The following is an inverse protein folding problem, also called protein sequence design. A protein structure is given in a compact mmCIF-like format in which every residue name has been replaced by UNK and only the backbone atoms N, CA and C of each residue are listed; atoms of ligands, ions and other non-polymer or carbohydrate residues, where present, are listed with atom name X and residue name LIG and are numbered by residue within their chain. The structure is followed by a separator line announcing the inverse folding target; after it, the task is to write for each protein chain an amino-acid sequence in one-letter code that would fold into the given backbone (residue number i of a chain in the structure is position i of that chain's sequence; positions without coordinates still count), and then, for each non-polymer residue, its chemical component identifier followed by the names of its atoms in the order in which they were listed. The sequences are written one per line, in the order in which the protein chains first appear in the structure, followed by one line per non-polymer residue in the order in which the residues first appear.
data_IF_427928577540
#
_entry.id   IF_427928577540
#
_cell.length_a   1.000
_cell.length_b   1.000
_cell.length_c   1.000
_cell.angle_alpha   90.00
_cell.angle_beta   90.00
_cell.angle_gamma   90.00
#
_symmetry.space_group_name_H-M   'P 1'
#
loop_
_entity.id
_entity.type
_entity.pdbx_description
1 polymer ?
#
# COMPACT_ATOMS: atom_id res chain seq x y z
N UNK A 1 -7.06 -21.36 0.53
CA UNK A 1 -7.09 -19.65 0.44
C UNK A 1 -8.28 -19.19 1.21
N UNK A 2 -8.23 -17.16 1.35
CA UNK A 2 -9.58 -17.53 2.33
C UNK A 2 -10.46 -17.42 2.55
N UNK A 3 -10.53 -16.97 0.75
CA UNK A 3 -12.37 -17.75 -0.04
C UNK A 3 -12.81 -19.37 0.40
N UNK A 4 -12.17 -20.13 0.37
CA UNK A 4 -12.77 -21.40 1.16
C UNK A 4 -12.66 -21.41 2.54
N UNK A 5 -11.60 -20.47 2.96
CA UNK A 5 -12.32 -20.92 4.60
C UNK A 5 -13.25 -19.98 4.95
N UNK A 6 -13.79 -18.63 4.26
CA UNK A 6 -15.07 -18.12 4.08
C UNK A 6 -15.94 -18.95 4.22
N UNK A 7 -16.01 -19.73 3.25
CA UNK A 7 -17.05 -20.28 2.80
C UNK A 7 -17.57 -21.72 4.07
N UNK A 8 -16.48 -22.12 4.35
CA UNK A 8 -16.10 -23.45 5.70
C UNK A 8 -17.11 -22.45 6.95
N UNK A 9 -16.75 -20.98 6.86
CA UNK A 9 -17.12 -20.76 7.94
C UNK A 9 -18.91 -20.02 7.98
N UNK A 10 -19.23 -19.82 6.57
CA UNK A 10 -21.03 -19.90 6.55
C UNK A 10 -21.30 -21.03 6.48
N UNK A 11 -20.73 -22.10 5.76
CA UNK A 11 -21.31 -23.63 6.27
C UNK A 11 -21.16 -24.00 7.52
N UNK A 12 -20.39 -24.23 8.21
CA UNK A 12 -20.38 -24.02 9.72
C UNK A 12 -21.52 -23.09 10.58
N UNK A 13 -21.61 -22.08 10.27
CA UNK A 13 -22.72 -20.94 10.64
C UNK A 13 -24.09 -21.72 10.41
N UNK A 14 -24.20 -22.12 9.16
CA UNK A 14 -25.37 -23.14 8.91
C UNK A 14 -25.67 -24.36 9.03
N UNK A 15 -24.91 -24.89 9.59
CA UNK A 15 -24.98 -25.72 10.87
C UNK A 15 -25.29 -25.69 12.19
N UNK A 16 -25.45 -24.75 13.12
CA UNK A 16 -25.19 -24.14 14.58
C UNK A 16 -23.99 -24.63 15.29
N UNK A 17 -22.57 -25.04 14.80
CA UNK A 17 -21.93 -25.46 15.48
C UNK A 17 -21.22 -24.51 16.14
N UNK A 18 -21.50 -24.47 16.97
CA UNK A 18 -20.44 -23.75 18.27
C UNK A 18 -19.78 -24.53 18.79
N UNK A 19 -18.05 -24.42 18.20
CA UNK A 19 -16.68 -25.41 18.78
C UNK A 19 -16.63 -24.77 20.20
N UNK A 20 -16.97 -25.59 20.83
CA UNK A 20 -16.86 -26.06 22.47
C UNK A 20 -15.36 -26.24 22.78
N UNK A 21 -14.62 -24.68 23.20
CA UNK A 21 -13.43 -24.74 23.93
C UNK A 21 -12.41 -24.10 23.00
N UNK A 22 -11.95 -22.82 23.85
CA UNK A 22 -10.62 -21.84 24.02
C UNK A 22 -11.76 -20.78 24.31
N UNK A 23 -10.61 -20.23 25.28
CA UNK A 23 -10.99 -18.88 25.75
C UNK A 23 -11.17 -17.71 25.22
N UNK A 24 -11.54 -18.03 23.69
CA UNK A 24 -11.90 -16.48 23.00
C UNK A 24 -12.76 -17.06 21.93
N UNK A 25 -14.22 -16.96 21.77
CA UNK A 25 -15.18 -17.43 20.82
C UNK A 25 -15.06 -17.20 19.82
N UNK A 26 -13.76 -17.53 18.50
CA UNK A 26 -13.91 -17.97 17.89
C UNK A 26 -14.35 -19.34 17.14
N UNK A 27 -14.61 -18.55 15.64
CA UNK A 27 -15.46 -20.08 14.84
C UNK A 27 -14.24 -20.73 14.21
N UNK A 28 -14.58 -21.82 13.64
CA UNK A 28 -13.23 -22.89 12.88
C UNK A 28 -12.52 -22.28 11.75
N UNK A 29 -12.67 -21.35 11.49
CA UNK A 29 -12.37 -20.45 10.23
C UNK A 29 -11.91 -19.54 10.29
N UNK A 30 -12.20 -18.01 11.65
CA UNK A 30 -11.09 -17.91 12.66
C UNK A 30 -10.01 -18.29 12.77
N UNK A 31 -10.06 -19.31 13.58
CA UNK A 31 -8.89 -20.14 14.26
C UNK A 31 -7.75 -20.64 12.86
N UNK A 32 -8.44 -21.02 12.02
CA UNK A 32 -7.69 -21.68 10.88
C UNK A 32 -7.09 -21.11 10.16
N UNK A 33 -7.25 -19.50 9.64
CA UNK A 33 -7.34 -18.16 9.09
C UNK A 33 -5.90 -17.57 10.21
N UNK A 34 -6.30 -17.69 11.55
CA UNK A 34 -4.87 -17.55 12.46
C UNK A 34 -3.88 -18.37 12.28
N UNK A 35 -4.03 -19.37 12.36
CA UNK A 35 -3.12 -20.63 12.55
C UNK A 35 -2.34 -20.22 11.37
N UNK A 36 -2.80 -19.95 10.31
CA UNK A 36 -2.14 -20.13 8.67
C UNK A 36 -1.30 -18.51 8.71
N UNK A 37 -2.00 -17.33 8.97
CA UNK A 37 -1.46 -16.50 9.14
C UNK A 37 0.09 -16.48 9.79
N UNK A 38 -0.28 -16.87 11.57
CA UNK A 38 0.71 -17.34 12.57
C UNK A 38 2.14 -18.27 12.15
N UNK A 39 1.58 -18.88 11.62
CA UNK A 39 2.62 -20.25 10.84
C UNK A 39 3.10 -19.44 9.63
N UNK A 40 2.78 -18.37 8.75
CA UNK A 40 4.06 -18.29 8.07
C UNK A 40 3.42 -19.23 6.76
N UNK A 41 2.71 -19.74 6.84
CA UNK A 41 2.22 -20.93 5.50
C UNK A 41 1.93 -20.06 4.27
N UNK A 42 1.71 -18.61 4.70
CA UNK A 42 1.59 -18.36 3.48
C UNK A 42 2.85 -17.27 1.85
N UNK A 43 3.60 -17.58 2.78
CA UNK A 43 5.39 -17.53 2.28
C UNK A 43 5.20 -15.70 2.01
N UNK A 44 4.48 -15.12 2.95
CA UNK A 44 4.06 -13.53 2.95
C UNK A 44 5.41 -13.06 4.00
N UNK A 45 6.68 -13.21 4.08
CA UNK A 45 7.38 -12.48 5.36
C UNK A 45 7.04 -11.34 5.40
N UNK A 46 6.93 -11.06 6.61
CA UNK A 46 6.35 -9.46 7.04
C UNK A 46 5.02 -9.74 8.14
N UNK A 47 4.26 -10.45 7.85
CA UNK A 47 3.10 -11.15 8.20
C UNK A 47 2.79 -10.91 9.79
N UNK A 48 4.25 -11.85 10.16
CA UNK A 48 4.39 -11.73 11.82
C UNK A 48 4.30 -10.70 12.70
N UNK A 49 4.60 -9.56 11.96
CA UNK A 49 5.04 -7.85 12.71
C UNK A 49 3.68 -7.13 12.20
N UNK A 50 2.56 -7.38 11.67
CA UNK A 50 1.60 -6.85 11.17
C UNK A 50 0.58 -6.97 12.00
N UNK A 51 0.42 -7.87 13.10
CA UNK A 51 -0.67 -8.77 13.59
C UNK A 51 -0.98 -7.46 14.38
N UNK A 52 -1.99 -6.77 14.75
CA UNK A 52 -2.59 -6.00 15.63
C UNK A 52 -2.83 -7.03 16.79
N UNK A 53 -1.77 -6.13 17.89
CA UNK A 53 -1.28 -6.62 19.13
C UNK A 53 -2.46 -7.29 20.03
N UNK A 54 -4.00 -7.16 19.81
CA UNK A 54 -4.95 -7.81 19.60
C UNK A 54 -6.11 -7.93 18.41
N UNK A 55 -6.02 -8.90 17.92
CA UNK A 55 -7.42 -9.50 17.51
C UNK A 55 -8.44 -8.93 18.19
N UNK A 56 -9.10 -8.11 18.49
CA UNK A 56 -10.36 -7.76 19.06
C UNK A 56 -11.10 -5.97 18.88
N UNK A 57 -12.46 -6.83 18.12
CA UNK A 57 -12.89 -5.90 17.72
C UNK A 57 -13.30 -5.71 16.16
N UNK A 58 -14.00 -5.01 15.18
CA UNK A 58 -14.52 -5.68 13.81
C UNK A 58 -13.45 -6.37 12.92
N UNK A 59 -12.10 -6.27 13.04
CA UNK A 59 -10.92 -6.95 12.69
C UNK A 59 -11.03 -8.30 13.08
N UNK A 60 -11.31 -9.44 11.76
CA UNK A 60 -11.29 -10.85 12.02
C UNK A 60 -9.93 -11.29 11.43
N UNK A 61 -9.45 -12.73 11.84
CA UNK A 61 -8.01 -13.40 11.64
C UNK A 61 -8.47 -13.53 9.76
N UNK A 62 -9.39 -13.69 9.33
CA UNK A 62 -10.33 -14.07 7.68
C UNK A 62 -10.02 -12.85 7.34
N UNK A 63 -9.89 -11.14 7.41
CA UNK A 63 -9.73 -10.13 7.77
C UNK A 63 -8.14 -9.97 6.66
N UNK A 64 -7.47 -10.38 7.71
CA UNK A 64 -6.17 -10.39 7.73
C UNK A 64 -5.33 -11.12 7.00
N UNK A 65 -6.05 -12.07 6.80
CA UNK A 65 -5.26 -13.70 5.61
C UNK A 65 -6.22 -12.82 4.15
N UNK A 66 -7.00 -12.78 4.50
CA UNK A 66 -7.38 -12.10 3.16
C UNK A 66 -6.34 -10.56 2.37
N UNK A 67 -6.14 -10.02 3.01
CA UNK A 67 -5.11 -8.94 2.73
C UNK A 67 -3.98 -9.61 2.82
N UNK A 68 -3.40 -10.43 3.69
CA UNK A 68 -2.11 -11.13 3.13
C UNK A 68 -2.29 -11.81 2.14
N UNK A 69 -3.06 -12.36 1.34
CA UNK A 69 -3.05 -13.10 0.44
C UNK A 69 -3.34 -11.98 -0.98
N UNK A 70 -3.30 -10.71 -0.87
CA UNK A 70 -3.68 -9.33 -1.86
C UNK A 70 -2.93 -7.94 -1.32
N UNK A 71 -1.50 -8.24 -1.33
CA UNK A 71 -0.51 -6.29 -0.97
C UNK A 71 -0.44 -6.14 -2.08
N UNK A 72 0.00 -4.81 -1.50
CA UNK A 72 -0.56 -3.65 -2.10
C UNK A 72 1.27 -4.13 -3.79
N UNK A 73 0.48 -3.27 -5.21
CA UNK A 73 1.35 -3.65 -5.98
C UNK A 73 1.82 -2.01 -6.47
N UNK A 74 2.91 -2.29 -6.61
CA UNK A 74 3.81 -0.79 -7.62
C UNK A 74 3.60 -0.66 -9.20
N UNK A 75 2.43 -0.75 -9.46
CA UNK A 75 2.30 -1.02 -11.20
C UNK A 75 3.18 0.02 -12.12
N UNK A 76 3.16 1.12 -11.28
CA UNK A 76 4.11 2.64 -12.01
C UNK A 76 5.35 2.45 -11.39
N UNK A 77 6.32 2.37 -11.90
CA UNK A 77 7.86 2.68 -11.56
C UNK A 77 8.00 3.94 -12.48
N UNK A 78 8.47 4.93 -12.04
CA UNK A 78 9.64 6.42 -12.53
C UNK A 78 10.65 6.46 -11.82
N UNK A 79 11.22 6.71 -12.79
CA UNK A 79 12.58 6.85 -12.68
C UNK A 79 13.75 7.48 -13.98
N UNK A 80 14.71 7.68 -13.47
CA UNK A 80 15.44 8.34 -15.03
C UNK A 80 16.22 7.43 -15.62
N UNK A 81 16.07 7.80 -17.06
CA UNK A 81 16.41 6.43 -18.19
C UNK A 81 15.42 5.37 -18.10
N UNK A 82 15.66 4.28 -19.20
CA UNK A 82 15.29 3.30 -18.74
C UNK A 82 15.73 2.16 -17.77
N UNK A 83 15.95 2.68 -16.67
CA UNK A 83 16.48 1.77 -15.41
C UNK A 83 16.99 2.50 -14.08
N UNK A 84 16.27 3.23 -13.92
CA UNK A 84 16.28 3.99 -12.70
C UNK A 84 15.88 3.30 -11.34
N UNK A 85 14.72 2.38 -11.53
CA UNK A 85 14.05 1.33 -10.51
C UNK A 85 13.45 0.05 -11.34
N UNK A 86 13.21 -1.01 -10.82
CA UNK A 86 12.60 -2.62 -11.33
C UNK A 86 12.00 -2.75 -9.97
N UNK A 87 11.22 -3.80 -10.67
CA UNK A 87 10.31 -4.87 -9.63
C UNK A 87 11.65 -6.07 -9.43
N UNK A 88 11.64 -6.22 -8.00
CA UNK A 88 12.83 -7.25 -7.64
C UNK A 88 12.35 -8.21 -7.85
N UNK A 89 13.05 -9.00 -8.38
CA UNK A 89 12.47 -10.76 -8.73
C UNK A 89 11.25 -10.54 -9.70
N UNK A 90 10.85 -9.52 -10.58
CA UNK A 90 9.60 -9.64 -11.43
C UNK A 90 8.53 -9.57 -10.28
N UNK A 91 8.80 -9.17 -9.38
CA UNK A 91 7.28 -9.12 -8.25
C UNK A 91 7.08 -7.56 -8.15
N UNK A 92 5.84 -7.33 -8.85
CA UNK A 92 4.90 -5.78 -8.33
C UNK A 92 4.75 -5.52 -7.08
N UNK A 93 5.10 -6.30 -5.87
CA UNK A 93 5.21 -6.11 -4.53
C UNK A 93 6.59 -5.56 -4.21
N UNK A 94 7.15 -5.62 -4.71
CA UNK A 94 8.60 -5.41 -4.71
C UNK A 94 9.73 -3.93 -5.43
N UNK A 95 10.13 -3.52 -5.07
CA UNK A 95 10.92 -2.52 -6.12
C UNK A 95 12.43 -2.11 -5.46
N UNK A 96 12.95 -2.04 -6.49
CA UNK A 96 14.70 -1.97 -6.24
C UNK A 96 14.98 -0.86 -6.95
N UNK A 97 15.63 0.38 -6.97
CA UNK A 97 15.98 1.48 -7.43
C UNK A 97 17.80 0.93 -7.71
N UNK A 98 18.32 1.29 -8.71
CA UNK A 98 19.41 0.49 -9.55
C UNK A 98 20.71 1.77 -9.39
N UNK A 99 20.12 3.20 -9.16
CA UNK A 99 21.30 3.89 -9.24
C UNK A 99 21.09 4.51 -7.79
N UNK A 100 22.03 4.74 -7.23
CA UNK A 100 22.63 5.91 -6.41
C UNK A 100 22.37 7.17 -6.14
N UNK A 101 21.74 8.41 -6.11
CA UNK A 101 21.25 9.62 -5.78
C UNK A 101 20.62 9.66 -6.67
N UNK A 102 19.74 8.69 -7.29
CA UNK A 102 18.80 9.00 -8.16
C UNK A 102 17.15 8.95 -7.59
N UNK A 103 16.55 10.14 -8.11
CA UNK A 103 14.93 10.28 -7.04
C UNK A 103 14.55 9.10 -7.99
N UNK A 104 13.70 8.14 -7.50
CA UNK A 104 12.71 7.01 -8.04
C UNK A 104 11.75 7.26 -7.26
N UNK A 105 10.36 6.83 -7.97
CA UNK A 105 9.33 6.55 -7.69
C UNK A 105 8.18 5.39 -8.29
N UNK A 106 7.82 4.80 -6.69
CA UNK A 106 6.82 3.58 -7.03
C UNK A 106 5.84 3.80 -6.29
N UNK A 107 4.29 3.53 -7.54
CA UNK A 107 3.38 4.15 -7.01
C UNK A 107 2.38 3.13 -7.25
N UNK A 108 1.35 2.58 -6.20
CA UNK A 108 0.26 1.99 -6.33
C UNK A 108 -0.88 2.47 -6.43
N UNK A 109 -0.93 2.89 -7.97
CA UNK A 109 -2.06 3.74 -8.39
C UNK A 109 -3.50 2.96 -8.31
N UNK A 110 -3.86 1.85 -8.17
CA UNK A 110 -4.92 0.78 -8.14
C UNK A 110 -5.90 0.91 -6.50
N UNK A 111 -5.06 1.74 -5.92
CA UNK A 111 -5.99 1.86 -4.54
C UNK A 111 -5.99 3.27 -3.81
N UNK A 112 -7.18 3.59 -4.07
CA UNK A 112 -7.84 4.94 -3.80
C UNK A 112 -8.76 4.86 -2.42
N UNK A 113 -7.87 5.74 -1.35
CA UNK A 113 -8.20 5.71 -0.34
C UNK A 113 -9.60 6.58 0.22
N UNK A 114 -10.63 6.38 -0.55
CA UNK A 114 -11.89 7.43 -0.45
C UNK A 114 -12.33 8.46 0.96
N UNK A 115 -12.10 6.76 2.14
CA UNK A 115 -12.65 7.59 3.38
C UNK A 115 -12.52 6.40 4.11
N UNK A 116 -12.53 6.59 5.68
CA UNK A 116 -12.13 5.81 6.79
C UNK A 116 -10.67 5.99 7.41
N UNK A 117 -10.16 4.98 8.01
CA UNK A 117 -8.83 5.01 8.58
C UNK A 117 -7.93 3.99 7.63
N UNK A 118 -6.81 4.71 7.09
CA UNK A 118 -5.71 3.37 6.34
C UNK A 118 -4.53 3.07 6.88
N UNK A 119 -4.07 2.15 6.21
CA UNK A 119 -2.62 1.88 7.06
C UNK A 119 -2.14 0.71 6.21
N UNK A 120 -0.54 1.00 5.70
CA UNK A 120 0.14 0.71 5.07
C UNK A 120 1.52 0.33 5.87
N UNK A 121 2.46 -1.39 5.50
CA UNK A 121 3.34 -0.92 5.86
C UNK A 121 4.58 -1.95 4.53
N UNK A 122 5.37 -1.34 4.79
CA UNK A 122 6.67 -1.18 4.11
C UNK A 122 7.80 -1.75 3.99
N UNK A 123 8.72 -3.04 3.82
CA UNK A 123 9.76 -3.50 4.35
C UNK A 123 10.53 -2.88 3.51
N UNK A 124 11.75 -2.60 4.33
CA UNK A 124 12.98 -2.02 3.37
C UNK A 124 14.02 -2.65 3.47
N UNK A 125 14.81 -3.14 2.43
CA UNK A 125 16.22 -4.14 2.47
C UNK A 125 17.48 -2.98 1.75
N UNK A 126 17.97 -2.66 3.01
CA UNK A 126 19.62 -1.43 2.15
C UNK A 126 19.29 -0.66 3.15
N UNK A 127 20.26 0.55 2.67
CA UNK A 127 20.67 1.51 3.60
C UNK A 127 20.00 2.54 3.25
N UNK A 128 18.65 3.05 3.27
CA UNK A 128 18.04 4.18 3.16
C UNK A 128 17.23 4.20 1.97
N UNK A 129 15.76 4.03 2.35
CA UNK A 129 14.85 4.63 1.09
C UNK A 129 14.80 6.40 1.88
N UNK A 130 14.39 7.18 0.72
CA UNK A 130 14.65 8.75 0.84
C UNK A 130 13.24 8.92 1.50
N UNK A 131 11.92 8.54 1.41
CA UNK A 131 10.54 8.92 1.20
C UNK A 131 9.69 7.84 1.28
N UNK A 132 8.70 7.83 2.15
CA UNK A 132 7.04 7.32 1.80
C UNK A 132 5.80 7.96 1.94
N UNK A 133 4.85 7.80 0.85
CA UNK A 133 4.09 8.98 1.50
C UNK A 133 2.86 8.32 0.66
N UNK A 134 1.89 9.40 0.78
CA UNK A 134 0.45 9.14 0.04
C UNK A 134 0.02 10.74 -0.82
N UNK A 135 -0.33 10.29 -1.94
CA UNK A 135 -0.65 11.50 -2.95
C UNK A 135 -2.37 11.54 -3.13
N UNK A 136 -2.15 13.05 -3.16
CA UNK A 136 -3.79 12.24 -4.00
C UNK A 136 -3.68 11.84 -5.27
N UNK A 137 -5.45 10.99 -5.58
CA UNK A 137 -5.30 10.75 -7.32
C UNK A 137 -4.79 11.83 -8.24
N UNK A 138 -4.18 11.30 -8.68
CA UNK A 138 -3.73 12.20 -9.83
C UNK A 138 -3.57 10.82 -11.31
N UNK A 139 -4.02 11.66 -12.48
CA UNK A 139 -4.20 10.90 -13.84
C UNK A 139 -2.48 11.05 -14.42
N UNK A 140 -2.23 9.54 -13.81
CA UNK A 140 -0.83 9.52 -14.01
C UNK A 140 -0.29 9.25 -15.66
N UNK A 141 -0.88 10.24 -16.47
CA UNK A 141 -0.87 9.98 -17.78
C UNK A 141 0.40 9.69 -18.73
N UNK A 142 0.72 8.88 -19.92
CA UNK A 142 2.19 8.54 -20.14
C UNK A 142 2.79 9.33 -20.47
N UNK A 143 2.33 10.69 -20.36
CA UNK A 143 3.11 11.98 -20.75
C UNK A 143 3.99 12.82 -19.50
N UNK A 144 3.11 12.74 -18.16
CA UNK A 144 3.93 13.15 -17.28
C UNK A 144 5.13 11.95 -16.71
N UNK A 145 5.07 10.41 -17.09
CA UNK A 145 5.91 9.56 -17.31
C UNK A 145 6.99 9.95 -18.30
N UNK A 146 6.71 10.33 -19.00
CA UNK A 146 8.47 10.53 -20.32
C UNK A 146 8.98 11.98 -19.35
N UNK A 147 7.79 13.00 -18.77
CA UNK A 147 8.80 13.98 -18.01
C UNK A 147 9.81 13.57 -17.08
N UNK A 148 9.00 12.83 -16.22
CA UNK A 148 9.84 11.98 -14.87
C UNK A 148 10.70 11.17 -15.44
N UNK A 149 10.98 10.69 -16.12
CA UNK A 149 12.44 9.84 -16.90
C UNK A 149 13.49 10.69 -17.90
N UNK A 150 13.62 11.64 -17.51
CA UNK A 150 14.84 12.11 -17.77
C UNK A 150 15.56 13.22 -16.58
N UNK A 151 14.72 13.60 -15.13
CA UNK A 151 15.64 14.09 -14.24
C UNK A 151 15.72 13.25 -12.73
N UNK A 152 14.59 12.26 -12.83
CA UNK A 152 14.13 11.78 -12.14
C UNK A 152 12.77 12.80 -10.82
N UNK A 153 11.85 11.39 -10.79
CA UNK A 153 10.52 12.03 -10.31
C UNK A 153 10.48 11.81 -8.92
N UNK A 154 9.43 12.84 -8.06
CA UNK A 154 9.43 12.72 -7.56
C UNK A 154 7.94 13.93 -6.81
N UNK A 155 7.09 13.84 -6.14
CA UNK A 155 5.67 14.51 -6.04
C UNK A 155 5.92 16.05 -5.25
N UNK A 156 7.18 16.53 -4.42
CA UNK A 156 8.27 17.58 -3.87
C UNK A 156 8.64 18.28 -4.98
N UNK A 157 9.05 18.31 -6.28
CA UNK A 157 9.53 18.82 -7.18
C UNK A 157 8.62 20.11 -7.83
N UNK A 158 8.77 21.10 -7.49
CA UNK A 158 8.42 22.40 -8.00
C UNK A 158 8.27 22.72 -9.27
N UNK A 159 9.32 22.10 -10.04
CA UNK A 159 9.32 22.15 -11.69
C UNK A 159 7.69 21.34 -12.01
N UNK A 160 8.00 20.72 -11.25
CA UNK A 160 6.57 19.29 -11.99
C UNK A 160 4.89 19.86 -11.01
N UNK A 161 5.31 21.13 -10.74
CA UNK A 161 3.69 21.00 -10.00
C UNK A 161 2.54 21.97 -10.85
N UNK A 162 2.55 22.46 -11.99
CA UNK A 162 2.26 23.26 -12.69
C UNK A 162 1.36 21.98 -13.81
N UNK A 163 1.99 20.78 -13.74
CA UNK A 163 1.77 19.62 -14.76
C UNK A 163 1.20 18.38 -13.79
N UNK A 164 1.09 18.72 -12.28
CA UNK A 164 0.19 17.76 -11.21
C UNK A 164 -0.65 18.31 -11.30
N UNK A 165 -1.05 19.70 -11.46
CA UNK A 165 -2.11 20.68 -11.33
C UNK A 165 -2.80 20.06 -12.78
N UNK A 166 -2.37 20.25 -13.50
CA UNK A 166 -3.21 20.12 -14.82
C UNK A 166 -3.44 18.19 -15.02
N UNK A 167 -3.36 17.61 -14.62
CA UNK A 167 -3.16 16.03 -14.43
C UNK A 167 -4.29 15.63 -13.76
N UNK A 168 -4.46 17.15 -12.58
CA UNK A 168 -5.82 16.64 -12.26
C UNK A 168 -7.31 16.75 -13.42
N UNK A 169 -7.76 15.94 -13.70
CA UNK A 169 -8.81 15.82 -14.73
C UNK A 169 -9.95 16.38 -13.88
N UNK A 170 -10.98 16.61 -14.61
CA UNK A 170 -12.46 16.79 -13.87
C UNK A 170 -12.86 15.75 -13.44
N UNK A 171 -12.76 14.58 -13.92
CA UNK A 171 -13.57 13.41 -13.49
C UNK A 171 -12.72 12.84 -11.97
N UNK A 172 -11.44 13.36 -11.60
CA UNK A 172 -10.79 13.65 -10.25
C UNK A 172 -11.25 14.65 -9.61
N UNK A 173 -11.66 15.44 -10.17
CA UNK A 173 -11.66 16.80 -9.16
C UNK A 173 -12.93 16.86 -7.94
N UNK A 174 -13.95 15.88 -8.27
CA UNK A 174 -15.22 15.68 -7.76
C UNK A 174 -14.43 14.88 -6.21
N UNK A 175 -13.18 14.01 -6.31
CA UNK A 175 -12.40 13.48 -5.13
C UNK A 175 -11.73 14.69 -4.66
N UNK A 176 -11.33 15.39 -4.90
CA UNK A 176 -10.71 16.63 -4.17
C UNK A 176 -11.24 17.66 -3.03
N UNK A 177 -11.10 17.14 -1.90
CA UNK A 177 -11.34 17.87 -0.33
C UNK A 177 -11.14 19.50 -0.88
N UNK A 178 -11.91 20.45 -0.28
CA UNK A 178 -11.29 21.71 -0.32
C UNK A 178 -9.59 21.85 0.87
N UNK A 179 -9.03 20.54 1.32
CA UNK A 179 -7.66 20.51 1.64
C UNK A 179 -6.75 20.86 0.71
N UNK A 180 -6.20 22.03 0.71
CA UNK A 180 -4.64 22.46 -0.24
C UNK A 180 -3.41 21.32 0.13
N UNK A 181 -3.43 20.54 0.57
CA UNK A 181 -2.88 19.21 0.85
C UNK A 181 -2.83 18.19 -0.17
N UNK A 182 -2.05 18.04 -1.01
CA UNK A 182 -1.92 17.49 -2.21
C UNK A 182 -1.12 16.05 -2.04
N UNK A 183 0.36 16.00 -1.44
CA UNK A 183 0.97 14.98 -1.00
C UNK A 183 1.17 15.00 0.18
N UNK A 184 1.31 13.84 0.73
CA UNK A 184 2.23 13.78 2.33
C UNK A 184 3.41 12.73 2.50
N UNK A 185 4.62 12.91 2.85
CA UNK A 185 5.53 12.16 2.79
C UNK A 185 5.85 12.22 4.09
N UNK A 186 6.80 10.74 4.53
CA UNK A 186 7.77 10.97 5.49
C UNK A 186 8.67 10.87 5.36
N UNK A 187 10.33 11.13 5.68
CA UNK A 187 11.52 11.22 5.01
C UNK A 187 11.99 10.53 6.45
N UNK A 188 12.73 9.59 5.89
CA UNK A 188 13.94 8.45 7.16
C UNK A 188 14.96 9.42 7.61
N UNK A 189 15.37 10.18 6.72
CA UNK A 189 16.87 11.11 7.16
C UNK A 189 16.19 12.38 8.21
N UNK A 190 15.70 13.45 7.40
CA UNK A 190 15.08 14.07 8.20
C UNK A 190 14.25 14.26 9.02
N UNK A 191 13.25 13.03 9.08
CA UNK A 191 11.92 12.61 10.45
C UNK A 191 10.95 13.35 10.51
N UNK A 192 10.73 14.58 10.06
CA UNK A 192 9.81 15.25 10.09
C UNK A 192 8.85 14.37 9.21
N UNK A 193 7.11 14.91 9.18
CA UNK A 193 6.21 14.66 8.36
C UNK A 193 6.43 15.57 7.11
N UNK A 194 6.60 15.62 5.91
CA UNK A 194 6.61 16.73 4.67
C UNK A 194 5.22 16.57 4.52
N UNK A 195 4.84 17.81 3.84
CA UNK A 195 3.29 18.24 3.38
C UNK A 195 3.67 19.56 1.88
N UNK A 196 2.82 19.07 0.87
CA UNK A 196 3.49 19.95 0.23
C UNK A 196 1.90 20.38 -0.59
N UNK A 197 2.07 21.87 -1.10
CA UNK A 197 0.45 22.27 -1.77
C UNK A 197 1.09 22.00 -3.21
N UNK A 198 0.97 22.00 -4.57
CA UNK A 198 1.64 22.24 -5.30
C UNK A 198 1.10 23.49 -6.26
N UNK A 199 -0.29 24.25 -5.34
CA UNK A 199 -0.73 25.48 -5.63
C UNK A 199 0.23 26.70 -5.02
N UNK A 200 1.21 26.15 -4.23
CA UNK A 200 2.19 27.34 -3.15
C UNK A 200 3.17 27.44 -4.07
#
# INVERSE_FOLDING_TARGET
TARELLNLALTCKSFGGIPSGSDLDWSLAEEVAREAVSSGRNDTEGVRTTLPRRVGGETTWLAVLHESENPLKFYTLWGPGNGGIEHLDGSKTSVVGMQSGVACTAIASNYVMSSGSHYAQFLFAGSHPSTIGVVRPLNLSLELGRLADDVGFNFFDSDLFGDFLAAQTDLLGDLWDSSNVHSCEYDFQEGPMGLISWTD
#
